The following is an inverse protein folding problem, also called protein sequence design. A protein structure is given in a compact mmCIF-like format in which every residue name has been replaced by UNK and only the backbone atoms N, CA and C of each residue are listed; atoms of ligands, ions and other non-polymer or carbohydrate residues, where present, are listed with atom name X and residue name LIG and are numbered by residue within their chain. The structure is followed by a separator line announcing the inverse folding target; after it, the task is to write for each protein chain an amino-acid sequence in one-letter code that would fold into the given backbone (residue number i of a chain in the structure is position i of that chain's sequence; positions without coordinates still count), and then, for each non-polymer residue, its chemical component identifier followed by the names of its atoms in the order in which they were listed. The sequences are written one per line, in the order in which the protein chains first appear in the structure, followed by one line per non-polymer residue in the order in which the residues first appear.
data_IF_707019155547
#
_entry.id   IF_707019155547
#
_cell.length_a   1.000
_cell.length_b   1.000
_cell.length_c   1.000
_cell.angle_alpha   90.00
_cell.angle_beta   90.00
_cell.angle_gamma   90.00
#
_symmetry.space_group_name_H-M   'P 1'
#
loop_
_entity.id
_entity.type
_entity.pdbx_description
1 polymer ?
#
# COMPACT_ATOMS: atom_id res chain seq x y z
N UNK A 1 -9.12 -28.54 -23.23
CA UNK A 1 -9.70 -27.37 -23.77
C UNK A 1 -10.89 -27.58 -23.76
N UNK A 2 -12.16 -27.10 -23.34
CA UNK A 2 -13.31 -27.49 -23.31
C UNK A 2 -13.85 -26.07 -24.22
N UNK A 3 -14.22 -26.06 -24.95
CA UNK A 3 -14.97 -24.62 -25.96
C UNK A 3 -16.50 -24.81 -25.09
N UNK A 4 -16.63 -23.12 -24.47
CA UNK A 4 -17.30 -23.01 -23.86
C UNK A 4 -18.78 -22.17 -24.22
N UNK A 5 -18.28 -22.07 -25.46
CA UNK A 5 -19.18 -20.90 -26.15
C UNK A 5 -19.52 -21.53 -27.55
N UNK A 6 -21.13 -21.19 -27.66
CA UNK A 6 -21.82 -21.26 -28.33
C UNK A 6 -22.68 -20.80 -29.38
N UNK A 7 -22.62 -20.27 -30.66
CA UNK A 7 -22.79 -19.64 -31.47
C UNK A 7 -24.32 -18.85 -31.70
N UNK A 8 -24.96 -18.38 -31.33
CA UNK A 8 -25.86 -18.05 -31.14
C UNK A 8 -27.29 -18.10 -32.35
N UNK A 9 -26.04 -17.78 -33.97
CA UNK A 9 -26.69 -17.61 -34.80
C UNK A 9 -27.12 -19.12 -35.58
N UNK A 10 -25.91 -19.77 -34.98
CA UNK A 10 -25.81 -21.54 -36.27
C UNK A 10 -25.26 -22.88 -35.00
N UNK A 11 -24.98 -22.41 -33.89
CA UNK A 11 -24.98 -23.15 -32.77
C UNK A 11 -23.70 -23.89 -32.59
N UNK A 12 -22.93 -23.90 -34.11
CA UNK A 12 -21.59 -24.35 -33.60
C UNK A 12 -20.56 -24.19 -32.36
N UNK A 13 -19.80 -25.10 -31.50
CA UNK A 13 -19.00 -24.64 -30.02
C UNK A 13 -17.80 -23.94 -30.72
N UNK A 14 -17.39 -22.94 -30.36
CA UNK A 14 -15.93 -21.99 -30.44
C UNK A 14 -15.33 -21.61 -29.60
N UNK A 15 -14.34 -21.35 -29.95
CA UNK A 15 -12.96 -20.90 -28.83
C UNK A 15 -13.24 -19.28 -28.69
N UNK A 16 -12.70 -18.77 -26.90
CA UNK A 16 -13.53 -16.83 -27.03
C UNK A 16 -12.78 -16.70 -27.79
N UNK A 17 -11.89 -16.41 -28.68
CA UNK A 17 -9.96 -15.62 -28.90
C UNK A 17 -10.90 -14.92 -30.33
N UNK A 18 -12.11 -14.48 -30.73
CA UNK A 18 -11.96 -13.94 -32.09
C UNK A 18 -13.72 -13.80 -31.55
N UNK A 19 -14.22 -12.32 -31.51
CA UNK A 19 -15.57 -11.43 -31.39
C UNK A 19 -16.74 -12.08 -32.65
N UNK A 20 -15.97 -13.32 -33.21
CA UNK A 20 -16.67 -13.12 -34.31
C UNK A 20 -16.44 -14.81 -34.67
N UNK A 21 -18.07 -15.31 -34.91
CA UNK A 21 -18.18 -16.79 -35.52
C UNK A 21 -17.26 -16.98 -36.70
N UNK A 22 -16.21 -18.07 -36.89
CA UNK A 22 -15.36 -18.70 -38.04
C UNK A 22 -16.30 -19.07 -38.61
N UNK A 23 -17.26 -19.43 -38.59
CA UNK A 23 -18.48 -19.98 -39.71
C UNK A 23 -19.51 -19.11 -40.49
N UNK A 24 -20.28 -18.71 -39.54
CA UNK A 24 -20.89 -17.75 -40.27
C UNK A 24 -20.93 -16.46 -40.06
N UNK A 25 -19.40 -15.79 -39.47
CA UNK A 25 -19.32 -14.42 -39.07
C UNK A 25 -20.20 -13.39 -38.61
N UNK A 26 -21.26 -13.84 -37.82
CA UNK A 26 -21.62 -13.19 -36.60
C UNK A 26 -20.95 -12.64 -35.75
N UNK A 27 -21.15 -11.05 -35.63
CA UNK A 27 -20.13 -10.81 -33.76
C UNK A 27 -21.14 -11.38 -32.56
N UNK A 28 -20.00 -11.44 -31.72
CA UNK A 28 -20.41 -12.45 -30.64
C UNK A 28 -20.43 -11.39 -29.38
N UNK A 29 -21.28 -11.30 -29.13
CA UNK A 29 -22.11 -10.70 -27.95
C UNK A 29 -22.35 -11.33 -26.89
N UNK A 30 -21.48 -10.84 -25.43
CA UNK A 30 -22.27 -11.65 -23.91
C UNK A 30 -24.06 -11.16 -24.45
N UNK A 31 -24.60 -11.61 -23.94
CA UNK A 31 -26.03 -11.64 -22.87
C UNK A 31 -25.80 -10.89 -21.91
N UNK A 32 -26.81 -9.79 -21.36
CA UNK A 32 -26.87 -9.06 -20.39
C UNK A 32 -28.16 -10.01 -19.61
N UNK A 33 -28.33 -11.00 -18.55
CA UNK A 33 -29.58 -11.63 -18.26
C UNK A 33 -29.26 -10.91 -16.98
N UNK A 34 -30.09 -9.92 -16.54
CA UNK A 34 -30.50 -9.15 -15.08
C UNK A 34 -30.58 -10.73 -14.01
N UNK A 35 -29.43 -10.54 -12.96
CA UNK A 35 -29.98 -11.52 -11.48
C UNK A 35 -29.62 -10.88 -10.73
N UNK A 36 -30.52 -10.49 -9.75
CA UNK A 36 -29.99 -9.60 -8.41
C UNK A 36 -28.90 -9.33 -7.86
N UNK A 37 -28.89 -8.71 -7.22
CA UNK A 37 -27.47 -7.91 -6.85
C UNK A 37 -27.18 -9.25 -5.25
N UNK A 38 -25.82 -10.13 -5.74
CA UNK A 38 -25.35 -11.00 -4.73
C UNK A 38 -23.77 -9.99 -5.44
N UNK A 39 -23.49 -9.81 -3.91
CA UNK A 39 -22.08 -9.52 -3.51
C UNK A 39 -20.63 -10.49 -3.70
N UNK A 40 -20.09 -10.58 -5.16
CA UNK A 40 -19.17 -11.47 -5.03
C UNK A 40 -18.04 -11.45 -3.67
N UNK A 41 -18.11 -12.65 -3.76
CA UNK A 41 -16.91 -12.81 -2.36
C UNK A 41 -15.12 -12.26 -2.57
N UNK A 42 -15.04 -11.79 -3.83
CA UNK A 42 -14.16 -10.99 -4.00
C UNK A 42 -13.96 -9.62 -3.60
N UNK A 43 -15.44 -8.64 -3.51
CA UNK A 43 -15.53 -7.72 -3.58
C UNK A 43 -15.51 -7.86 -1.92
N UNK A 44 -15.67 -8.85 -1.39
CA UNK A 44 -15.54 -8.85 0.12
C UNK A 44 -14.49 -8.96 0.89
N UNK A 45 -13.68 -9.41 0.10
CA UNK A 45 -12.11 -9.87 0.06
C UNK A 45 -10.98 -8.63 0.40
N UNK A 46 -11.56 -7.74 -1.01
CA UNK A 46 -10.80 -6.71 -1.15
C UNK A 46 -11.21 -5.41 0.01
N UNK A 47 -12.57 -5.62 0.40
CA UNK A 47 -12.99 -5.16 1.14
C UNK A 47 -12.42 -5.32 3.08
N UNK A 48 -11.89 -6.37 3.21
CA UNK A 48 -11.51 -7.10 4.65
C UNK A 48 -9.99 -6.43 3.92
N UNK A 49 -9.50 -6.82 3.33
CA UNK A 49 -7.99 -6.02 2.74
C UNK A 49 -8.07 -4.67 2.94
N UNK A 50 -9.42 -3.49 2.90
CA UNK A 50 -9.23 -2.26 2.73
C UNK A 50 -9.11 -2.28 4.31
N UNK A 51 -9.87 -3.01 5.21
CA UNK A 51 -10.11 -2.49 6.51
C UNK A 51 -8.70 -2.94 7.58
N UNK A 52 -8.23 -3.83 7.16
CA UNK A 52 -6.94 -4.44 7.35
C UNK A 52 -6.15 -3.90 7.21
N UNK A 53 -5.93 -2.74 6.22
CA UNK A 53 -5.28 -1.27 5.99
C UNK A 53 -5.39 0.04 6.79
N UNK A 54 -6.82 -0.33 7.14
CA UNK A 54 -7.13 1.17 7.65
C UNK A 54 -7.40 1.23 9.70
N UNK A 55 -7.53 -0.33 9.67
CA UNK A 55 -6.77 -0.84 11.25
C UNK A 55 -5.32 -0.95 11.82
N UNK A 56 -4.55 -0.60 10.54
CA UNK A 56 -3.07 -0.93 11.23
C UNK A 56 -2.69 -2.05 11.19
N UNK A 57 -3.73 -3.15 10.97
CA UNK A 57 -2.85 -4.55 10.78
C UNK A 57 -2.33 -4.93 9.51
N UNK A 58 -1.16 -4.41 9.10
CA UNK A 58 -0.25 -4.41 8.32
C UNK A 58 0.25 -5.70 7.68
N UNK A 59 1.09 -6.31 8.77
CA UNK A 59 1.29 -7.58 8.34
C UNK A 59 0.12 -8.46 7.74
N UNK A 60 -1.22 -8.56 8.19
CA UNK A 60 -2.19 -9.44 8.22
C UNK A 60 -2.50 -8.72 6.47
N UNK A 61 -2.25 -7.40 6.63
CA UNK A 61 -3.34 -6.74 4.95
C UNK A 61 -1.75 -7.23 4.11
N UNK A 62 -0.59 -7.32 4.32
CA UNK A 62 0.52 -7.80 3.50
C UNK A 62 0.19 -9.17 2.89
N UNK A 63 0.18 -10.23 3.96
CA UNK A 63 -0.21 -11.83 3.88
C UNK A 63 -1.61 -11.82 2.90
N UNK A 64 -2.43 -10.91 3.14
CA UNK A 64 -3.71 -11.20 2.26
C UNK A 64 -3.65 -10.54 1.02
N UNK A 65 -2.93 -9.69 0.64
CA UNK A 65 -2.53 -8.55 -0.46
C UNK A 65 -1.33 -10.17 -1.37
N UNK A 66 -0.59 -10.67 -0.63
CA UNK A 66 0.10 -11.45 -1.47
C UNK A 66 -0.44 -12.77 -2.12
N UNK A 67 -1.54 -12.92 -1.36
CA UNK A 67 -2.40 -14.34 -1.98
C UNK A 67 -3.43 -13.62 -2.75
N UNK A 68 -3.77 -12.54 -3.09
CA UNK A 68 -4.67 -11.66 -3.93
C UNK A 68 -4.03 -11.36 -5.13
N UNK A 69 -2.86 -11.06 -4.75
CA UNK A 69 -1.82 -10.25 -6.17
C UNK A 69 -1.73 -11.29 -7.24
N UNK A 70 -1.94 -13.01 -7.16
CA UNK A 70 -1.87 -13.85 -8.10
C UNK A 70 -3.02 -13.43 -9.19
N UNK A 71 -4.60 -13.06 -8.51
CA UNK A 71 -5.73 -12.64 -9.51
C UNK A 71 -5.87 -11.95 -10.78
N UNK A 72 -6.54 -12.85 -11.67
CA UNK A 72 -5.97 -11.47 -12.89
C UNK A 72 -6.85 -10.64 -13.04
N UNK A 73 -8.15 -10.59 -12.57
CA UNK A 73 -8.97 -9.33 -12.48
C UNK A 73 -8.93 -8.47 -11.61
N UNK A 74 -8.33 -9.27 -10.55
CA UNK A 74 -7.34 -7.72 -9.49
C UNK A 74 -6.27 -7.22 -10.05
N UNK A 75 -5.56 -7.89 -10.70
CA UNK A 75 -4.69 -7.31 -11.31
C UNK A 75 -4.85 -6.01 -12.87
N UNK A 76 -6.11 -6.16 -13.13
CA UNK A 76 -6.93 -4.73 -13.53
C UNK A 76 -7.73 -3.62 -12.78
N UNK A 77 -7.46 -4.10 -11.66
CA UNK A 77 -8.26 -2.90 -10.99
C UNK A 77 -6.68 -1.99 -10.13
N UNK A 78 -6.78 -1.07 -10.73
CA UNK A 78 -6.16 0.74 -10.41
C UNK A 78 -5.82 0.82 -8.86
N UNK A 79 -7.34 0.45 -8.00
CA UNK A 79 -7.59 0.94 -7.14
C UNK A 79 -6.78 -0.32 -5.84
N UNK A 80 -6.84 -1.42 -6.12
CA UNK A 80 -6.38 -2.74 -5.79
C UNK A 80 -4.96 -2.45 -5.57
N UNK A 81 -4.39 -2.29 -6.97
CA UNK A 81 -2.92 -2.08 -6.78
C UNK A 81 -2.37 -0.97 -6.44
N UNK A 82 -3.26 -0.26 -6.30
CA UNK A 82 -2.40 1.17 -5.18
C UNK A 82 -2.25 0.77 -3.89
N UNK A 83 -3.66 0.66 -3.63
CA UNK A 83 -3.79 -0.06 -2.05
C UNK A 83 -2.30 -1.52 -1.26
N UNK A 84 -2.27 -2.01 -2.74
CA UNK A 84 -1.02 -3.33 -2.52
C UNK A 84 0.32 -2.60 -2.74
N UNK A 85 0.38 -1.48 -3.22
CA UNK A 85 1.55 -0.61 -2.77
C UNK A 85 1.34 0.05 -1.61
N UNK A 86 0.87 1.01 -1.49
CA UNK A 86 0.77 1.38 -0.13
C UNK A 86 1.04 0.41 1.29
N UNK A 87 0.27 -0.68 1.39
CA UNK A 87 0.47 -1.65 2.38
C UNK A 87 1.97 -2.51 2.35
N UNK A 88 2.46 -2.59 1.05
CA UNK A 88 3.63 -2.74 0.56
C UNK A 88 4.87 -1.99 1.28
N UNK A 89 4.56 -0.93 1.06
CA UNK A 89 5.44 0.47 1.77
C UNK A 89 5.59 0.39 3.16
N UNK A 90 4.42 0.50 3.76
CA UNK A 90 4.71 0.72 5.17
C UNK A 90 4.92 -0.69 5.49
N UNK A 91 4.43 -1.78 5.13
CA UNK A 91 5.55 -3.36 5.54
C UNK A 91 7.04 -3.62 5.19
N UNK A 92 7.41 -2.50 4.47
CA UNK A 92 8.95 -2.70 3.89
C UNK A 92 8.95 -3.75 3.29
N UNK A 93 8.13 -4.07 2.42
CA UNK A 93 8.33 -5.23 1.25
C UNK A 93 9.55 -5.18 -0.01
N UNK A 94 9.76 -5.52 -0.40
CA UNK A 94 11.40 -5.67 -1.44
C UNK A 94 10.53 -4.49 -2.46
N UNK A 95 10.96 -3.55 -2.99
CA UNK A 95 11.15 -2.44 -3.19
C UNK A 95 11.14 -3.50 -5.39
N UNK A 96 10.76 -4.61 -5.35
CA UNK A 96 10.71 -5.30 -6.28
C UNK A 96 9.19 -5.74 -6.88
N UNK A 97 8.51 -5.88 -5.69
CA UNK A 97 7.01 -6.39 -5.23
C UNK A 97 6.30 -4.97 -5.47
N UNK A 98 6.91 -3.75 -4.84
CA UNK A 98 6.06 -2.42 -5.00
C UNK A 98 6.06 -2.10 -6.73
N UNK A 99 7.37 -2.10 -7.20
CA UNK A 99 7.38 -2.24 -8.45
C UNK A 99 6.64 -2.86 -9.13
N UNK A 100 6.59 -3.98 -9.50
CA UNK A 100 5.39 -4.70 -10.31
C UNK A 100 4.11 -4.81 -9.79
N UNK A 101 3.66 -4.17 -8.67
CA UNK A 101 2.32 -3.56 -8.70
C UNK A 101 2.18 -2.00 -9.56
N UNK A 102 2.98 -1.44 -9.38
CA UNK A 102 2.61 0.16 -9.67
C UNK A 102 2.86 0.12 -11.00
N UNK A 103 3.43 -0.87 -11.46
CA UNK A 103 3.95 -0.94 -13.00
C UNK A 103 2.64 -1.22 -13.61
N UNK A 104 2.17 -2.33 -12.88
CA UNK A 104 0.72 -2.66 -13.86
C UNK A 104 -0.13 -1.73 -13.59
N UNK A 105 -0.24 -0.89 -12.39
CA UNK A 105 -1.36 0.12 -12.08
C UNK A 105 -1.01 1.37 -13.16
N UNK A 106 0.23 1.36 -13.51
CA UNK A 106 0.48 2.75 -14.64
C UNK A 106 0.13 2.24 -16.31
N UNK A 107 0.63 0.76 -16.04
CA UNK A 107 -0.05 0.62 -17.85
C UNK A 107 -1.77 0.60 -18.21
N UNK A 108 -2.44 0.64 -16.88
CA UNK A 108 -3.51 0.84 -16.74
C UNK A 108 -3.79 2.07 -17.21
N UNK A 109 -3.36 2.72 -15.93
CA UNK A 109 -3.49 4.54 -15.93
C UNK A 109 -2.72 5.48 -16.10
N UNK A 110 -1.95 5.68 -16.68
CA UNK A 110 -0.61 5.83 -16.72
C UNK A 110 -0.91 7.71 -16.64
N UNK A 111 -1.97 8.69 -16.65
CA UNK A 111 -1.79 9.81 -16.37
C UNK A 111 -2.71 9.78 -15.05
N UNK A 112 -3.13 8.47 -13.63
CA UNK A 112 -3.55 8.75 -13.12
C UNK A 112 -2.40 9.24 -11.83
N UNK A 113 -2.42 10.40 -11.09
CA UNK A 113 -1.81 11.31 -10.14
C UNK A 113 -1.20 10.57 -9.15
N UNK A 114 -1.81 9.69 -8.89
CA UNK A 114 -1.83 8.75 -7.36
C UNK A 114 -1.10 7.69 -7.80
N UNK A 115 -0.85 6.83 -9.13
CA UNK A 115 0.11 5.84 -9.01
C UNK A 115 1.58 6.80 -9.85
N UNK A 116 1.33 7.85 -10.66
CA UNK A 116 2.58 8.84 -10.36
C UNK A 116 3.22 8.72 -9.08
N UNK A 117 2.53 9.17 -8.19
CA UNK A 117 2.93 9.96 -7.20
C UNK A 117 3.55 8.70 -6.62
N UNK A 118 2.81 7.39 -6.20
CA UNK A 118 3.46 6.36 -5.52
C UNK A 118 4.70 5.52 -6.18
N UNK A 119 4.79 5.66 -7.66
CA UNK A 119 6.33 5.61 -8.24
C UNK A 119 6.68 6.02 -7.99
N UNK A 120 6.62 7.56 -7.77
CA UNK A 120 7.92 8.29 -7.09
C UNK A 120 8.02 8.25 -5.93
N UNK A 121 7.36 7.57 -4.80
CA UNK A 121 7.52 7.62 -3.50
C UNK A 121 8.73 5.92 -3.45
N UNK A 122 8.20 4.89 -4.23
CA UNK A 122 8.95 3.80 -4.54
C UNK A 122 10.57 3.87 -5.13
N UNK A 123 10.51 5.13 -5.88
CA UNK A 123 11.82 5.48 -6.54
C UNK A 123 12.50 6.31 -5.82
N UNK A 124 12.18 7.28 -4.16
CA UNK A 124 12.59 7.78 -3.53
C UNK A 124 13.42 6.47 -2.47
N UNK A 125 12.63 5.58 -1.85
CA UNK A 125 13.00 4.55 -0.73
C UNK A 125 14.23 3.37 -1.58
N UNK A 126 13.80 3.47 -3.03
CA UNK A 126 14.98 2.47 -4.19
C UNK A 126 16.33 3.67 -3.46
N UNK A 127 16.19 5.22 -3.52
CA UNK A 127 17.31 6.01 -3.65
C UNK A 127 18.14 5.67 -2.19
N UNK A 128 17.45 5.73 -1.31
CA UNK A 128 17.66 5.35 0.51
C UNK A 128 18.52 4.08 0.45
N UNK A 129 17.90 3.16 0.20
CA UNK A 129 18.38 1.68 -0.11
C UNK A 129 19.73 1.58 -1.01
N UNK A 130 20.08 2.50 -2.06
CA UNK A 130 21.39 2.72 -2.39
C UNK A 130 22.25 3.71 -1.98
N UNK A 131 21.86 4.01 -0.74
CA UNK A 131 22.72 4.93 -0.07
C UNK A 131 22.69 6.78 -0.89
N UNK A 132 21.58 7.05 -1.41
CA UNK A 132 21.69 8.13 -2.08
C UNK A 132 20.71 8.89 -1.80
N UNK A 133 21.40 9.05 -0.42
CA UNK A 133 20.39 9.82 0.56
C UNK A 133 19.93 11.51 0.10
N UNK A 134 20.48 12.14 -0.15
CA UNK A 134 20.53 13.40 -0.65
C UNK A 134 19.50 13.70 -2.44
N UNK A 135 19.87 12.46 -3.21
CA UNK A 135 18.70 12.32 -3.94
C UNK A 135 17.33 11.97 -3.08
N UNK A 136 17.10 11.23 -2.82
CA UNK A 136 16.07 10.51 -2.11
C UNK A 136 15.18 11.68 -1.25
N UNK A 137 15.72 12.42 -0.46
CA UNK A 137 15.56 13.78 0.30
C UNK A 137 14.45 14.65 -0.61
N UNK A 138 15.30 14.82 -1.65
CA UNK A 138 15.06 15.75 -2.82
C UNK A 138 13.76 15.96 -3.22
N UNK A 139 13.78 14.21 -3.72
CA UNK A 139 12.42 13.58 -4.48
C UNK A 139 11.56 13.58 -3.50
N UNK A 140 11.06 13.18 -2.13
CA UNK A 140 10.62 13.55 -0.74
C UNK A 140 10.17 14.58 -0.80
N UNK A 141 11.06 15.88 -1.25
CA UNK A 141 10.61 16.96 -0.71
C UNK A 141 9.49 17.06 -1.76
N UNK A 142 10.13 17.21 -3.55
CA UNK A 142 9.17 17.22 -4.32
C UNK A 142 7.69 16.67 -4.05
N UNK A 143 7.71 15.49 -3.70
CA UNK A 143 6.47 14.76 -3.44
C UNK A 143 5.78 15.51 -2.34
N UNK A 144 6.21 16.06 -1.25
CA UNK A 144 5.45 16.29 0.02
C UNK A 144 5.16 18.04 -0.41
N UNK A 145 6.08 18.54 -1.71
CA UNK A 145 5.40 20.17 -2.07
C UNK A 145 3.41 20.16 -2.76
N UNK A 146 3.89 18.81 -3.84
CA UNK A 146 2.60 18.68 -3.94
C UNK A 146 1.50 18.19 -3.45
N UNK A 147 1.95 17.21 -2.78
CA UNK A 147 0.78 16.50 -1.73
C UNK A 147 1.28 16.37 -0.19
N UNK A 148 1.27 17.57 0.18
CA UNK A 148 1.65 17.77 1.96
C UNK A 148 1.26 16.82 2.81
N UNK A 149 0.29 16.31 2.45
CA UNK A 149 -0.64 14.85 2.85
C UNK A 149 0.29 14.17 3.29
N UNK A 150 0.78 13.47 2.33
CA UNK A 150 1.36 12.04 1.50
C UNK A 150 1.70 11.32 2.91
N UNK A 151 1.02 10.37 3.99
CA UNK A 151 2.35 10.20 5.12
C UNK A 151 3.13 9.30 4.90
N UNK A 152 3.45 8.09 3.32
CA UNK A 152 3.93 7.99 3.28
C UNK A 152 5.29 8.48 2.93
N UNK A 153 5.50 9.22 1.94
CA UNK A 153 6.29 10.50 1.59
C UNK A 153 7.26 11.39 3.14
N UNK A 154 5.83 11.47 3.41
CA UNK A 154 6.78 12.51 5.12
C UNK A 154 7.05 10.85 6.05
N UNK A 155 6.62 9.82 6.05
CA UNK A 155 7.59 8.60 6.85
C UNK A 155 8.31 8.87 6.47
N UNK A 156 8.80 8.16 5.43
CA UNK A 156 10.09 8.13 4.36
C UNK A 156 11.26 9.29 4.92
N UNK A 157 10.77 10.25 4.95
CA UNK A 157 11.63 11.47 4.76
C UNK A 157 12.09 11.86 6.45
N UNK A 158 10.96 11.36 7.21
CA UNK A 158 11.12 11.39 8.70
C UNK A 158 12.46 10.52 9.23
N UNK A 159 12.24 9.26 8.51
CA UNK A 159 13.32 7.91 8.64
C UNK A 159 14.22 8.39 8.23
N UNK A 160 14.78 8.82 6.88
CA UNK A 160 15.73 9.15 6.46
C UNK A 160 16.33 10.83 7.69
N UNK A 161 15.98 11.52 7.90
CA UNK A 161 16.23 12.79 8.72
C UNK A 161 16.89 11.71 9.76
N UNK A 162 16.15 10.92 10.82
CA UNK A 162 16.18 9.83 11.73
C UNK A 162 17.42 8.89 11.22
N UNK A 163 18.09 8.32 10.26
CA UNK A 163 18.78 7.60 10.60
C UNK A 163 19.95 8.48 9.89
N UNK A 164 19.93 9.52 9.23
CA UNK A 164 21.18 11.02 8.94
C UNK A 164 21.69 11.36 10.21
N UNK A 165 20.86 11.24 11.18
CA UNK A 165 21.52 12.33 12.43
C UNK A 165 21.29 13.71 12.52
N UNK A 166 21.05 14.03 11.15
CA UNK A 166 20.76 15.67 10.60
C UNK A 166 20.09 16.70 11.86
N UNK A 167 19.13 16.44 11.58
CA UNK A 167 18.15 17.16 12.40
C UNK A 167 16.98 16.29 13.06
N UNK A 168 17.14 16.25 14.33
CA UNK A 168 16.00 15.35 15.15
C UNK A 168 14.58 15.78 15.19
N UNK A 169 14.53 17.61 14.93
CA UNK A 169 13.25 18.61 14.76
C UNK A 169 12.69 18.02 13.48
N UNK A 170 13.34 18.04 12.44
CA UNK A 170 12.97 17.84 11.08
C UNK A 170 11.94 16.46 10.68
N UNK A 171 12.90 15.42 11.36
CA UNK A 171 12.54 14.04 11.83
C UNK A 171 11.24 13.96 12.43
N UNK A 172 11.20 14.23 13.44
CA UNK A 172 9.84 14.43 14.21
C UNK A 172 8.72 15.21 13.68
N UNK A 173 8.71 16.21 12.66
CA UNK A 173 7.67 17.19 11.94
C UNK A 173 6.92 16.38 11.10
N UNK A 174 8.24 15.82 10.72
CA UNK A 174 7.63 15.07 9.71
C UNK A 174 6.71 13.62 10.00
N UNK A 175 7.46 12.62 10.72
CA UNK A 175 6.52 11.36 11.27
C UNK A 175 5.07 12.45 11.64
N UNK A 176 4.91 13.67 12.69
CA UNK A 176 3.97 13.56 13.24
C UNK A 176 2.88 14.44 11.96
N UNK A 177 3.42 14.31 10.87
CA UNK A 177 2.43 14.64 9.51
C UNK A 177 2.37 13.66 8.81
N UNK A 178 2.81 12.31 9.11
CA UNK A 178 2.68 10.88 9.30
C UNK A 178 1.57 10.37 9.94
N UNK A 179 1.33 10.37 11.32
CA UNK A 179 0.87 10.13 12.11
C UNK A 179 -0.59 10.90 12.09
N UNK A 180 -0.46 11.87 11.87
CA UNK A 180 -1.55 12.60 11.88
C UNK A 180 -2.77 12.31 10.50
N UNK A 181 -1.94 12.46 9.45
CA UNK A 181 -2.43 11.69 8.18
C UNK A 181 -3.21 10.36 7.84
N UNK A 182 -1.99 9.61 9.00
CA UNK A 182 -2.37 8.02 8.84
C UNK A 182 -1.96 7.87 10.48
N UNK A 183 -2.82 8.08 11.30
CA UNK A 183 -3.12 7.20 12.75
C UNK A 183 -2.86 5.95 12.96
N UNK A 184 -3.06 5.16 12.19
CA UNK A 184 -2.58 3.57 12.66
C UNK A 184 -1.83 3.02 12.01
N UNK A 185 -0.65 4.26 11.62
CA UNK A 185 0.94 4.24 11.56
C UNK A 185 1.58 3.79 12.04
N UNK A 186 1.63 2.53 12.74
CA UNK A 186 1.80 1.85 13.98
C UNK A 186 4.06 2.64 14.00
N UNK A 187 4.15 2.20 12.73
CA UNK A 187 6.17 2.28 12.92
C UNK A 187 5.78 3.67 13.41
N UNK A 188 5.45 4.71 12.33
CA UNK A 188 5.57 6.07 12.35
C UNK A 188 5.49 6.50 14.17
N UNK A 189 4.66 5.54 14.73
CA UNK A 189 4.41 5.94 16.22
C UNK A 189 6.05 5.48 16.75
N UNK A 190 6.59 4.59 16.47
CA UNK A 190 7.41 3.78 17.07
C UNK A 190 8.59 4.61 16.94
N UNK A 191 8.52 4.98 15.60
CA UNK A 191 10.00 6.12 15.31
C UNK A 191 9.88 7.69 16.21
N UNK A 192 8.51 7.97 16.18
CA UNK A 192 8.44 9.00 17.41
C UNK A 192 8.38 9.20 18.55
N UNK A 193 8.70 7.89 19.33
CA UNK A 193 8.97 7.46 20.55
C UNK A 193 10.12 7.42 20.50
N UNK A 194 10.91 6.82 19.89
CA UNK A 194 12.19 6.51 19.65
C UNK A 194 13.31 8.34 19.78
N UNK A 195 12.26 9.02 18.69
CA UNK A 195 13.10 10.30 18.77
C UNK A 195 12.99 10.67 20.02
N UNK A 196 11.92 11.18 20.57
CA UNK A 196 11.11 11.80 21.79
C UNK A 196 12.18 11.12 22.95
N UNK A 197 12.06 10.02 22.86
CA UNK A 197 13.10 9.38 24.16
C UNK A 197 14.90 10.16 23.93
N UNK A 198 15.02 9.79 22.62
CA UNK A 198 16.52 10.09 22.44
C UNK A 198 16.71 11.81 23.20
N UNK A 199 15.74 12.72 22.85
CA UNK A 199 15.87 14.35 23.24
C UNK A 199 15.35 14.34 24.83
N UNK A 200 15.47 13.15 25.73
CA UNK A 200 14.93 13.33 26.81
C UNK A 200 13.67 13.45 26.80
N UNK A 201 12.51 13.91 25.89
CA UNK A 201 11.18 13.99 26.02
C UNK A 201 10.18 12.63 26.63
N UNK A 202 9.94 12.14 27.82
CA UNK A 202 10.49 10.75 28.07
C UNK A 202 8.31 10.61 27.94
N UNK A 203 7.97 12.10 28.44
CA UNK A 203 6.12 11.74 28.44
C UNK A 203 5.53 11.74 27.25
N UNK A 204 6.35 12.55 26.21
CA UNK A 204 5.72 12.34 24.65
C UNK A 204 6.07 11.20 24.39
N UNK A 205 7.45 10.69 24.71
CA UNK A 205 7.87 9.20 23.96
C UNK A 205 6.92 7.85 24.68
N UNK A 206 6.06 8.32 25.69
CA UNK A 206 5.26 7.27 26.65
C UNK A 206 4.21 7.33 25.69
N UNK A 207 3.40 8.88 25.09
CA UNK A 207 2.62 8.65 24.35
C UNK A 207 2.37 8.08 23.40
N UNK A 208 3.67 7.78 22.71
CA UNK A 208 4.02 7.40 21.32
C UNK A 208 3.90 6.19 21.12
N UNK A 209 4.47 5.85 22.02
CA UNK A 209 4.35 3.84 22.53
C UNK A 209 3.00 3.31 22.76
N UNK A 210 2.18 4.40 23.42
CA UNK A 210 1.27 3.49 24.04
C UNK A 210 0.26 3.38 22.28
N UNK A 211 0.60 4.37 21.78
CA UNK A 211 -0.19 4.68 20.13
C UNK A 211 0.05 3.12 19.56
N UNK A 212 1.58 2.38 19.80
CA UNK A 212 1.92 1.28 19.28
C UNK A 212 1.17 0.04 19.69
N UNK A 213 1.22 -0.08 21.15
CA UNK A 213 0.34 -0.88 21.93
C UNK A 213 -1.40 -0.82 21.68
N UNK A 214 -2.15 0.03 21.11
CA UNK A 214 -3.23 0.50 20.97
C UNK A 214 -3.58 -0.14 19.00
N UNK A 215 -2.76 -0.19 18.76
CA UNK A 215 -2.64 -0.66 17.17
C UNK A 215 -2.10 -2.20 16.58
N UNK A 216 -0.84 -2.41 17.94
CA UNK A 216 -0.23 -4.00 18.02
C UNK A 216 -1.11 -4.89 18.19
N UNK A 217 -1.08 -6.20 17.47
CA UNK A 217 -2.02 -7.16 18.47
C UNK A 217 -0.72 -8.13 18.34
N UNK A 218 -0.18 -8.49 17.72
CA UNK A 218 1.33 -9.28 17.65
C UNK A 218 1.96 -9.57 19.22
N UNK A 219 1.81 -10.16 19.85
CA UNK A 219 2.23 -10.63 21.29
C UNK A 219 3.74 -10.37 21.78
N UNK A 220 5.08 -10.38 20.65
CA UNK A 220 6.13 -10.14 20.30
C UNK A 220 6.12 -8.79 20.48
N UNK A 221 5.55 -8.17 19.47
CA UNK A 221 5.97 -6.17 18.88
C UNK A 221 5.07 -5.84 20.06
N UNK A 222 4.15 -6.25 20.46
CA UNK A 222 3.78 -5.72 21.95
C UNK A 222 4.63 -5.72 23.52
N UNK A 223 5.20 -6.91 23.45
CA UNK A 223 6.00 -7.00 24.91
C UNK A 223 7.22 -5.84 24.30
N UNK A 224 7.95 -5.86 23.48
CA UNK A 224 8.98 -4.98 23.13
C UNK A 224 7.97 -3.32 23.14
N UNK A 225 7.19 -3.03 22.71
CA UNK A 225 6.59 -1.52 23.17
C UNK A 225 6.57 -1.39 24.75
N UNK A 226 6.19 -2.16 25.40
CA UNK A 226 5.64 -2.86 26.55
C UNK A 226 7.14 -2.28 27.59
N UNK A 227 8.05 -2.57 27.13
CA UNK A 227 10.04 -2.40 27.46
C UNK A 227 10.14 -1.11 27.12
N UNK A 228 10.04 -0.56 25.80
CA UNK A 228 10.29 1.07 25.67
C UNK A 228 9.43 1.66 26.59
N UNK A 229 8.43 1.62 27.00
CA UNK A 229 7.50 2.62 27.88
C UNK A 229 8.11 2.54 29.41
N UNK A 230 8.15 0.63 29.82
CA UNK A 230 8.74 1.17 31.28
C UNK A 230 10.27 1.21 31.45
N UNK A 231 10.83 1.66 29.97
CA UNK A 231 12.09 2.33 29.81
C UNK A 231 11.82 4.23 29.92
N UNK A 232 10.78 4.51 29.51
CA UNK A 232 10.33 6.60 29.63
C UNK A 232 9.24 6.55 30.79
N UNK A 233 9.20 5.71 31.52
CA UNK A 233 7.96 5.73 32.92
C UNK A 233 9.10 6.60 34.30
#
# INVERSE_FOLDING_TARGET
MSFGLICESCGAPSAPAVGICPYCKAVMSRRQDGAAGVSSPENETVSVLNERYETGQIEDALELTMKLFPDAELQKDVGFLLLAAKIMIEAEAPVGKMNAALSQAFRLSPRDPAVNEYMAIVDAKTKIEHGLRDLAEQRLLEILRKSPKNPHAAFLLGSLYFWAKKSPELAISSMETCVRERPRFQRAWGCLGALYRSLGNYELAARAFRKCLEIEDDANMRAFFEEQLKAVS
#
